data_IF_373642504359
#
_entry.id   IF_373642504359
#
_cell.length_a   1.000
_cell.length_b   1.000
_cell.length_c   1.000
_cell.angle_alpha   90.00
_cell.angle_beta   90.00
_cell.angle_gamma   90.00
#
_symmetry.space_group_name_H-M   'P 1'
#
loop_
_entity.id
_entity.type
_entity.pdbx_description
1 polymer ?
#
# COMPACT_ATOMS: atom_id res chain seq x y z
N UNK A 1 -23.72 8.35 34.76
CA UNK A 1 -22.28 8.41 34.32
C UNK A 1 -22.31 8.18 32.96
N UNK A 2 -21.42 8.98 32.35
CA UNK A 2 -21.30 9.34 31.03
C UNK A 2 -20.17 8.45 30.68
N UNK A 3 -20.73 7.53 29.09
CA UNK A 3 -20.11 6.65 28.45
C UNK A 3 -18.82 7.36 27.93
N UNK A 4 -18.12 6.91 28.11
CA UNK A 4 -16.82 7.16 27.59
C UNK A 4 -16.50 6.44 26.15
N UNK A 5 -17.19 7.19 25.19
CA UNK A 5 -16.76 6.32 23.95
C UNK A 5 -15.46 6.59 23.87
N UNK A 6 -14.55 5.79 23.34
CA UNK A 6 -13.41 5.58 23.78
C UNK A 6 -12.84 5.96 21.90
N UNK A 7 -12.81 7.45 21.69
CA UNK A 7 -12.47 7.83 20.26
C UNK A 7 -12.01 6.54 19.40
N UNK A 8 -12.55 6.12 18.42
CA UNK A 8 -12.05 4.52 18.01
C UNK A 8 -10.90 4.96 16.64
N UNK A 9 -9.84 5.33 17.31
CA UNK A 9 -8.72 5.72 16.18
C UNK A 9 -9.20 4.84 14.57
N UNK A 10 -9.12 5.16 13.63
CA UNK A 10 -9.54 4.86 12.19
C UNK A 10 -7.86 5.26 11.54
N UNK A 11 -7.70 4.20 10.89
CA UNK A 11 -6.48 4.46 10.39
C UNK A 11 -6.45 4.03 8.75
N UNK A 12 -6.54 5.17 8.04
CA UNK A 12 -7.04 4.85 6.75
C UNK A 12 -5.90 4.98 5.45
N UNK A 13 -5.72 3.86 4.36
CA UNK A 13 -4.62 4.28 3.82
C UNK A 13 -4.95 4.35 2.70
N UNK A 14 -4.24 5.20 1.98
CA UNK A 14 -4.21 5.84 0.95
C UNK A 14 -2.89 5.36 -0.37
N UNK A 15 -3.67 4.79 -1.20
CA UNK A 15 -1.95 5.21 -2.75
C UNK A 15 -2.49 6.53 -3.40
N UNK A 16 -1.63 7.30 -3.23
CA UNK A 16 -2.13 8.33 -3.84
C UNK A 16 -0.75 8.63 -5.31
N UNK A 17 -0.80 8.74 -6.51
CA UNK A 17 -0.20 9.43 -7.42
C UNK A 17 0.32 10.87 -7.49
N UNK A 18 1.15 11.29 -7.04
CA UNK A 18 1.35 12.96 -6.65
C UNK A 18 1.42 13.61 -8.00
N UNK A 19 1.85 12.47 -9.33
CA UNK A 19 2.92 13.44 -10.21
C UNK A 19 2.46 13.43 -11.61
N UNK A 20 1.43 12.93 -12.05
CA UNK A 20 0.43 12.84 -13.73
C UNK A 20 -0.59 12.66 -13.59
N UNK A 21 -1.41 12.81 -14.79
CA UNK A 21 -2.27 13.06 -15.67
C UNK A 21 -3.79 11.98 -15.07
N UNK A 22 -3.47 11.16 -13.60
CA UNK A 22 -4.46 9.90 -13.51
C UNK A 22 -4.23 10.25 -12.12
N UNK A 23 -4.71 11.39 -11.43
CA UNK A 23 -5.56 11.77 -10.19
C UNK A 23 -6.25 10.66 -9.27
N UNK A 24 -5.88 9.13 -9.43
CA UNK A 24 -6.23 8.35 -8.90
C UNK A 24 -5.87 8.44 -7.21
N UNK A 25 -6.63 8.53 -6.85
CA UNK A 25 -6.53 8.58 -4.99
C UNK A 25 -7.34 7.36 -4.65
N UNK A 26 -6.59 6.31 -4.37
CA UNK A 26 -7.57 5.06 -3.52
C UNK A 26 -7.60 5.01 -2.26
N UNK A 27 -8.27 5.50 -1.71
CA UNK A 27 -8.64 5.32 -0.32
C UNK A 27 -9.31 4.31 0.15
N UNK A 28 -9.03 4.01 1.07
CA UNK A 28 -9.61 2.83 2.06
C UNK A 28 -9.39 2.51 3.40
N UNK A 29 -9.93 2.37 4.32
CA UNK A 29 -10.02 2.42 5.96
C UNK A 29 -9.43 1.70 6.72
N UNK A 30 -9.48 1.22 7.87
CA UNK A 30 -8.33 1.09 9.16
C UNK A 30 -7.60 -0.77 8.32
N UNK A 31 -8.18 -1.07 8.21
CA UNK A 31 -8.20 -3.00 8.31
C UNK A 31 -6.75 -2.88 7.46
N UNK A 32 -6.26 -4.41 7.25
CA UNK A 32 -5.29 -5.05 6.43
C UNK A 32 -5.93 -5.28 5.72
N UNK A 33 -7.27 -6.12 5.74
CA UNK A 33 -8.06 -6.58 4.30
C UNK A 33 -8.02 -5.29 3.16
N UNK A 34 -8.19 -3.93 3.69
CA UNK A 34 -8.28 -3.11 2.99
C UNK A 34 -7.04 -2.53 2.07
N UNK A 35 -5.78 -2.83 2.34
CA UNK A 35 -4.63 -2.60 1.81
C UNK A 35 -4.73 -3.48 0.70
N UNK A 36 -4.52 -4.75 1.30
CA UNK A 36 -5.01 -6.08 0.13
C UNK A 36 -5.94 -5.39 -1.03
N UNK A 37 -7.19 -5.22 -0.33
CA UNK A 37 -8.20 -4.43 -1.79
C UNK A 37 -7.96 -3.26 -2.65
N UNK A 38 -6.84 -2.26 -1.52
CA UNK A 38 -6.21 -1.53 -2.74
C UNK A 38 -5.06 -1.76 -3.32
N UNK A 39 -4.25 -2.35 -3.26
CA UNK A 39 -3.67 -3.22 -3.99
C UNK A 39 -3.78 -3.54 -4.88
N UNK A 40 -5.13 -4.73 -4.79
CA UNK A 40 -5.30 -5.75 -5.82
C UNK A 40 -6.05 -4.21 -7.07
N UNK A 41 -6.91 -2.95 -6.16
CA UNK A 41 -7.52 -2.25 -7.61
C UNK A 41 -6.39 -1.24 -8.15
N UNK A 42 -5.22 -0.86 -7.33
CA UNK A 42 -4.37 -0.52 -7.74
C UNK A 42 -3.83 -1.00 -9.38
N UNK A 43 -3.08 -2.32 -9.02
CA UNK A 43 -2.78 -3.12 -10.16
C UNK A 43 -3.23 -3.74 -11.01
N UNK A 44 -4.80 -3.78 -10.99
CA UNK A 44 -5.37 -3.84 -12.16
C UNK A 44 -5.20 -2.66 -12.99
N UNK A 45 -5.26 -1.23 -12.98
CA UNK A 45 -5.16 -0.61 -13.39
C UNK A 45 -3.59 -0.18 -14.16
N UNK A 46 -2.50 -1.14 -13.51
CA UNK A 46 -1.00 -0.75 -14.12
C UNK A 46 -0.26 -1.67 -15.31
N UNK A 47 -1.56 -2.61 -15.12
CA UNK A 47 -0.84 -3.58 -16.79
C UNK A 47 0.75 -4.19 -16.22
N UNK A 48 0.93 -4.82 -16.93
CA UNK A 48 2.46 -5.27 -16.72
C UNK A 48 3.78 -4.52 -16.16
N UNK A 49 3.55 -5.03 -15.14
CA UNK A 49 5.03 -4.33 -14.30
C UNK A 49 6.23 -4.93 -13.53
N UNK A 50 6.45 -6.07 -14.36
CA UNK A 50 7.52 -6.95 -13.79
C UNK A 50 8.78 -6.30 -13.65
N UNK A 51 9.20 -5.17 -14.76
CA UNK A 51 10.26 -4.71 -14.53
C UNK A 51 10.62 -3.16 -13.94
N UNK A 52 9.22 -3.10 -12.78
CA UNK A 52 9.58 -1.92 -11.97
C UNK A 52 10.29 -2.01 -10.59
N UNK A 53 11.57 -1.51 -10.95
CA UNK A 53 12.17 -1.08 -9.74
C UNK A 53 12.04 -1.11 -8.41
N UNK A 54 10.79 -0.81 -8.27
CA UNK A 54 10.62 -0.57 -6.69
C UNK A 54 9.63 -1.72 -6.35
N UNK A 55 9.09 -2.93 -7.28
CA UNK A 55 8.22 -3.49 -6.61
C UNK A 55 8.44 -4.58 -5.36
N UNK A 56 9.69 -5.04 -5.33
CA UNK A 56 10.10 -5.56 -4.39
C UNK A 56 10.07 -4.75 -2.58
N UNK A 57 10.23 -3.51 -2.87
CA UNK A 57 10.31 -2.73 -1.44
C UNK A 57 8.57 -2.56 -1.23
N UNK A 58 7.92 -2.63 -2.35
CA UNK A 58 6.18 -2.18 -2.82
C UNK A 58 5.93 -3.70 -1.94
N UNK A 59 6.23 -4.47 -2.01
CA UNK A 59 5.54 -5.76 -2.34
C UNK A 59 5.86 -6.38 -0.70
N UNK A 60 6.90 -5.65 0.26
CA UNK A 60 7.96 -6.37 1.59
C UNK A 60 6.24 -5.02 2.29
N UNK A 61 6.11 -3.98 2.10
CA UNK A 61 5.40 -2.93 2.86
C UNK A 61 4.12 -3.32 2.72
N UNK A 62 3.56 -4.17 1.51
CA UNK A 62 1.95 -4.76 1.48
C UNK A 62 2.12 -6.23 2.34
N UNK A 63 3.32 -7.12 2.42
CA UNK A 63 3.42 -7.81 2.97
C UNK A 63 3.54 -7.23 4.84
N UNK A 64 3.92 -6.70 5.32
CA UNK A 64 4.79 -6.23 6.17
C UNK A 64 2.76 -5.76 7.08
N UNK A 65 2.09 -4.80 5.85
CA UNK A 65 0.96 -3.95 6.83
C UNK A 65 -0.44 -4.69 5.92
N UNK A 66 -0.46 -5.93 5.19
CA UNK A 66 -1.81 -6.72 4.92
C UNK A 66 -1.86 -7.85 5.34
N UNK A 67 -2.84 -8.44 4.97
CA UNK A 67 -2.98 -10.37 5.39
C UNK A 67 -2.74 -10.93 4.02
N UNK A 68 -2.21 -10.75 3.04
CA UNK A 68 -1.49 -11.12 1.51
C UNK A 68 -0.16 -12.04 2.10
N UNK A 69 -0.54 -13.12 1.61
CA UNK A 69 0.92 -13.86 1.28
C UNK A 69 1.64 -13.35 0.55
N UNK A 70 3.03 -13.63 1.22
CA UNK A 70 4.33 -13.23 0.42
C UNK A 70 4.29 -13.92 -1.15
N UNK A 71 3.77 -15.20 -1.30
CA UNK A 71 3.49 -15.61 -3.17
C UNK A 71 2.79 -15.08 -3.74
N UNK A 72 1.79 -14.24 -3.36
CA UNK A 72 0.54 -13.61 -3.96
C UNK A 72 1.56 -12.36 -4.37
N UNK A 73 1.70 -11.59 -3.81
CA UNK A 73 2.32 -10.13 -3.59
C UNK A 73 3.46 -10.92 -4.64
N UNK A 74 4.20 -11.69 -4.48
CA UNK A 74 5.30 -11.55 -5.81
C UNK A 74 5.02 -12.19 -7.29
N UNK A 75 3.98 -12.90 -7.35
CA UNK A 75 3.04 -13.19 -8.71
C UNK A 75 2.78 -12.03 -9.44
N UNK A 76 1.63 -10.86 -8.16
CA UNK A 76 0.96 -9.94 -8.92
C UNK A 76 2.10 -8.90 -9.06
N UNK A 77 3.35 -9.03 -8.64
CA UNK A 77 4.27 -7.69 -8.90
C UNK A 77 5.19 -7.89 -10.23
N UNK A 78 5.37 -9.24 -10.18
CA UNK A 78 6.26 -10.33 -11.15
C UNK A 78 7.61 -10.30 -11.03
N UNK A 79 7.77 -10.25 -9.90
CA UNK A 79 8.69 -10.65 -8.64
C UNK A 79 9.34 -11.51 -8.32
N UNK A 80 10.32 -12.29 -7.87
CA UNK A 80 10.60 -13.85 -6.80
C UNK A 80 10.22 -13.09 -5.49
N UNK A 81 9.67 -14.33 -4.58
CA UNK A 81 9.39 -13.96 -3.04
C UNK A 81 10.86 -13.53 -1.78
N UNK A 82 12.27 -13.82 -2.79
CA UNK A 82 13.30 -13.58 -2.82
C UNK A 82 13.59 -11.86 -2.56
N UNK A 83 13.45 -11.88 -3.70
CA UNK A 83 13.72 -10.16 -3.48
C UNK A 83 12.96 -9.60 -2.85
N UNK A 84 11.77 -9.69 -2.37
CA UNK A 84 10.82 -9.40 -1.41
C UNK A 84 11.06 -9.69 0.21
N UNK A 85 12.31 -10.41 0.23
CA UNK A 85 12.34 -10.70 1.46
C UNK A 85 13.62 -10.65 1.91
N UNK A 86 14.04 -10.44 1.28
CA UNK A 86 15.58 -9.24 1.30
C UNK A 86 15.39 -7.77 1.29
N UNK A 87 14.38 -7.13 1.12
CA UNK A 87 14.10 -5.79 1.29
C UNK A 87 14.32 -5.59 2.98
N UNK A 88 14.77 -4.33 2.98
CA UNK A 88 14.76 -3.78 4.56
C UNK A 88 13.24 -4.13 5.35
N UNK A 89 12.77 -3.99 6.18
CA UNK A 89 11.79 -4.20 7.03
C UNK A 89 11.61 -2.71 6.59
N UNK A 90 10.32 -2.20 6.40
CA UNK A 90 9.13 -1.03 6.07
C UNK A 90 9.09 -0.12 7.55
N UNK A 91 10.02 0.62 7.58
CA UNK A 91 9.68 1.91 8.42
C UNK A 91 8.35 1.97 9.56
N UNK A 92 7.33 3.16 9.56
CA UNK A 92 6.87 3.88 9.92
C UNK A 92 6.41 4.71 8.68
N UNK A 93 4.92 4.34 8.24
CA UNK A 93 4.10 5.20 7.07
C UNK A 93 4.41 6.63 7.51
N UNK A 94 4.34 7.52 5.98
CA UNK A 94 3.99 7.48 5.22
C UNK A 94 5.28 6.60 4.19
N UNK A 95 5.13 6.25 3.11
CA UNK A 95 6.13 5.46 2.22
C UNK A 95 6.11 6.29 0.78
N UNK A 96 6.95 6.80 0.27
CA UNK A 96 6.99 7.33 -1.24
C UNK A 96 8.05 6.74 -1.74
N UNK A 97 7.74 6.14 -3.34
CA UNK A 97 8.59 5.46 -3.87
C UNK A 97 7.86 5.88 -5.33
N UNK A 98 8.67 5.86 -7.04
CA UNK A 98 8.42 5.85 -8.19
C UNK A 98 7.58 4.75 -8.24
N UNK A 99 6.67 5.08 -8.64
CA UNK A 99 5.73 3.98 -9.43
C UNK A 99 5.92 3.23 -10.69
N UNK A 100 5.52 2.60 -11.54
CA UNK A 100 5.73 1.48 -13.12
C UNK A 100 6.51 2.57 -13.90
N UNK A 101 5.12 3.57 -13.82
CA UNK A 101 5.27 4.84 -15.07
C UNK A 101 6.35 5.81 -14.69
N UNK A 102 6.99 5.77 -13.55
CA UNK A 102 7.77 7.05 -13.22
C UNK A 102 7.37 7.77 -12.18
N UNK A 103 6.00 7.97 -11.93
CA UNK A 103 5.33 8.64 -11.21
C UNK A 103 5.32 8.44 -9.40
N UNK A 104 5.39 9.58 -8.60
CA UNK A 104 5.81 9.74 -7.27
C UNK A 104 4.16 9.30 -7.07
N UNK A 105 4.84 7.54 -6.18
CA UNK A 105 3.40 6.95 -5.50
C UNK A 105 3.55 7.27 -3.90
N UNK A 106 2.60 7.81 -3.01
CA UNK A 106 2.78 8.18 -1.90
C UNK A 106 1.76 7.04 -1.10
N UNK A 107 2.47 5.80 -0.37
CA UNK A 107 1.60 5.27 0.59
C UNK A 107 1.58 5.28 1.86
N UNK A 108 0.24 6.52 2.44
CA UNK A 108 -0.22 6.87 3.29
C UNK A 108 -1.09 5.96 4.27
N UNK A 109 -0.67 6.05 5.68
CA UNK A 109 -1.55 5.48 6.87
C UNK A 109 -2.05 6.88 7.31
N UNK A 110 -2.83 7.71 7.11
CA UNK A 110 -3.47 8.62 8.28
C UNK A 110 -4.62 7.87 9.26
N UNK A 111 -4.54 8.93 10.31
CA UNK A 111 -5.42 9.15 11.46
C UNK A 111 -6.24 9.74 11.13
N UNK A 112 -7.55 9.27 10.38
CA UNK A 112 -8.60 9.95 10.39
C UNK A 112 -9.65 9.50 11.70
N UNK A 113 -9.44 10.75 12.51
CA UNK A 113 -9.51 11.35 13.65
C UNK A 113 -11.31 10.88 13.60
N UNK A 114 -12.18 9.82 14.25
CA UNK A 114 -13.68 9.75 14.21
C UNK A 114 -14.03 11.02 15.32
N UNK A 115 -15.18 11.55 14.96
CA UNK A 115 -15.79 12.82 15.85
C UNK A 115 -15.80 12.51 17.24
#
# INVERSE_FOLDING_TARGET
MPVTATPTIQYEWSIDAVDANHGARYSGGSSKEMLTSLFALWLKDQGDISDWEQAPRFGKIVHTYSTLSLPIIAVWLGVTEQTIYEEPAPGTPPFEFRGPDGDLLTLARECTECQ
#
